data_IF_091115303009
#
_entry.id   IF_091115303009
#
_cell.length_a   1.000
_cell.length_b   1.000
_cell.length_c   1.000
_cell.angle_alpha   90.00
_cell.angle_beta   90.00
_cell.angle_gamma   90.00
#
_symmetry.space_group_name_H-M   'P 1'
#
loop_
_entity.id
_entity.type
_entity.pdbx_description
1 polymer ?
#
# COMPACT_ATOMS: atom_id res chain seq x y z
N UNK A 1 -14.62 18.07 50.18
CA UNK A 1 -13.77 18.67 48.77
C UNK A 1 -13.08 16.89 48.40
N UNK A 2 -14.01 16.17 47.33
CA UNK A 2 -13.74 15.01 46.69
C UNK A 2 -12.93 15.14 45.13
N UNK A 3 -11.47 15.21 45.27
CA UNK A 3 -10.87 15.43 44.15
C UNK A 3 -11.28 14.05 43.10
N UNK A 4 -12.27 14.40 41.72
CA UNK A 4 -12.15 13.84 40.92
C UNK A 4 -11.24 13.28 39.83
N UNK A 5 -10.20 12.27 40.65
CA UNK A 5 -9.74 11.47 39.91
C UNK A 5 -9.91 11.05 38.62
N UNK A 6 -9.00 12.07 37.79
CA UNK A 6 -8.96 11.76 36.11
C UNK A 6 -8.62 10.48 35.56
N UNK A 7 -9.20 9.62 35.44
CA UNK A 7 -9.22 8.11 34.95
C UNK A 7 -8.80 8.89 33.89
N UNK A 8 -7.96 8.60 33.17
CA UNK A 8 -7.06 8.86 32.32
C UNK A 8 -6.95 7.44 31.45
N UNK A 9 -8.65 7.17 31.30
CA UNK A 9 -8.65 6.01 30.04
C UNK A 9 -7.89 6.13 28.99
N UNK A 10 -6.52 5.82 29.04
CA UNK A 10 -6.14 5.63 27.41
C UNK A 10 -6.61 4.80 26.59
N UNK A 11 -7.55 5.85 26.11
CA UNK A 11 -8.36 5.26 24.97
C UNK A 11 -7.05 4.12 23.99
N UNK A 12 -8.12 3.68 23.17
CA UNK A 12 -7.47 2.69 22.46
C UNK A 12 -6.93 3.63 20.61
N UNK A 13 -6.49 4.75 21.06
CA UNK A 13 -6.60 5.76 19.71
C UNK A 13 -4.91 5.67 19.54
N UNK A 14 -4.14 4.88 20.32
CA UNK A 14 -2.66 4.97 19.86
C UNK A 14 -1.96 3.77 18.88
N UNK A 15 -1.78 3.90 18.17
CA UNK A 15 -1.60 1.87 17.23
C UNK A 15 -0.49 1.75 18.39
N UNK A 16 -0.57 0.00 18.74
CA UNK A 16 -0.23 -0.72 19.19
C UNK A 16 1.13 -0.94 19.00
N UNK A 17 2.57 -0.92 19.42
CA UNK A 17 3.67 -1.37 18.63
C UNK A 17 3.95 -2.11 17.55
N UNK A 18 2.74 -3.28 17.54
CA UNK A 18 2.60 -4.61 16.76
C UNK A 18 2.31 -3.58 15.38
N UNK A 19 1.42 -2.45 15.03
CA UNK A 19 0.81 -2.10 14.26
C UNK A 19 1.93 -1.66 13.13
N UNK A 20 2.43 -0.60 14.03
CA UNK A 20 3.75 -0.27 13.28
C UNK A 20 5.25 -1.23 13.02
N UNK A 21 5.41 -1.77 13.68
CA UNK A 21 5.74 -3.09 13.04
C UNK A 21 5.58 -3.79 11.90
N UNK A 22 4.32 -4.01 11.99
CA UNK A 22 3.75 -4.94 10.77
C UNK A 22 3.96 -4.06 10.00
N UNK A 23 3.38 -2.79 9.70
CA UNK A 23 3.87 -2.03 8.39
C UNK A 23 5.35 -1.80 8.18
N UNK A 24 5.81 -1.77 9.02
CA UNK A 24 7.69 -1.51 8.67
C UNK A 24 8.24 -3.18 7.87
N UNK A 25 7.57 -4.22 8.38
CA UNK A 25 7.77 -5.43 7.74
C UNK A 25 7.19 -5.55 6.84
N UNK A 26 5.97 -5.52 6.54
CA UNK A 26 5.21 -5.72 5.09
C UNK A 26 5.65 -4.63 4.04
N UNK A 27 6.40 -3.45 4.36
CA UNK A 27 6.76 -2.37 3.81
C UNK A 27 8.06 -2.95 3.21
N UNK A 28 9.04 -3.47 4.24
CA UNK A 28 10.19 -4.26 3.71
C UNK A 28 10.04 -5.54 3.03
N UNK A 29 9.38 -6.21 3.06
CA UNK A 29 8.82 -7.11 2.08
C UNK A 29 8.30 -7.10 0.33
N UNK A 30 7.75 -5.79 0.70
CA UNK A 30 7.46 -5.18 -0.82
C UNK A 30 8.65 -4.38 -1.12
N UNK A 31 9.30 -3.93 -0.56
CA UNK A 31 11.12 -3.41 -0.91
C UNK A 31 11.57 -4.88 -1.87
N UNK A 32 11.69 -5.68 -0.53
CA UNK A 32 12.26 -6.65 -1.48
C UNK A 32 11.99 -7.70 -1.98
N UNK A 33 11.04 -8.13 -2.30
CA UNK A 33 10.05 -8.31 -3.62
C UNK A 33 10.45 -7.84 -4.69
N UNK A 34 9.96 -6.39 -4.83
CA UNK A 34 10.94 -5.52 -5.56
C UNK A 34 11.91 -5.59 -6.06
N UNK A 35 12.77 -6.02 -5.53
CA UNK A 35 14.27 -5.49 -5.32
C UNK A 35 14.49 -7.33 -6.11
N UNK A 36 13.93 -8.25 -5.57
CA UNK A 36 14.25 -9.31 -6.03
C UNK A 36 13.52 -9.73 -7.42
N UNK A 37 12.39 -9.11 -7.77
CA UNK A 37 12.08 -9.52 -9.00
C UNK A 37 12.86 -8.82 -10.14
N UNK A 38 13.47 -7.00 -10.04
CA UNK A 38 14.11 -7.08 -10.55
C UNK A 38 15.69 -7.54 -10.80
N UNK A 39 16.45 -8.30 -10.09
CA UNK A 39 17.71 -9.44 -10.14
C UNK A 39 16.95 -9.93 -11.06
N UNK A 40 16.10 -10.73 -10.58
CA UNK A 40 15.19 -12.05 -11.44
C UNK A 40 15.18 -11.79 -13.15
N UNK A 41 14.45 -10.25 -13.03
CA UNK A 41 14.11 -9.56 -14.87
C UNK A 41 14.30 -9.14 -14.65
N UNK A 42 15.70 -8.12 -15.30
CA UNK A 42 16.78 -7.28 -15.14
C UNK A 42 16.11 -6.25 -16.29
N UNK A 43 15.92 -7.07 -17.64
CA UNK A 43 14.67 -5.63 -18.64
C UNK A 43 13.57 -6.08 -18.54
N UNK A 44 12.76 -6.09 -17.39
CA UNK A 44 11.44 -5.92 -17.06
C UNK A 44 11.30 -4.84 -15.60
N UNK A 45 11.88 -3.84 -15.93
CA UNK A 45 11.34 -2.45 -15.10
C UNK A 45 10.45 -2.10 -14.59
N UNK A 46 9.12 -2.42 -15.49
CA UNK A 46 7.91 -2.14 -15.68
C UNK A 46 7.42 -3.18 -14.13
N UNK A 47 7.73 -4.46 -13.96
CA UNK A 47 7.09 -5.16 -12.92
C UNK A 47 7.23 -5.17 -11.30
N UNK A 48 8.54 -5.28 -10.95
CA UNK A 48 8.67 -3.90 -9.68
C UNK A 48 7.84 -2.73 -9.52
N UNK A 49 8.02 -2.23 -10.76
CA UNK A 49 7.12 -0.73 -10.16
C UNK A 49 5.89 -1.28 -9.91
N UNK A 50 5.05 -2.02 -10.86
CA UNK A 50 3.66 -2.34 -10.64
C UNK A 50 3.75 -3.04 -8.76
N UNK A 51 4.23 -3.47 -8.81
CA UNK A 51 4.63 -4.36 -7.38
C UNK A 51 4.63 -3.50 -6.59
N UNK A 52 5.46 -2.21 -6.32
CA UNK A 52 5.38 -1.03 -5.39
C UNK A 52 3.86 -0.29 -5.79
N UNK A 53 3.90 -0.56 -6.83
CA UNK A 53 2.21 0.70 -7.09
C UNK A 53 1.32 -0.15 -6.52
N UNK A 54 0.97 -1.54 -6.80
CA UNK A 54 -0.42 -2.25 -5.99
C UNK A 54 0.11 -1.79 -4.47
N UNK A 55 1.43 -2.11 -4.15
CA UNK A 55 1.72 -1.50 -2.16
C UNK A 55 0.98 -0.51 -1.68
N UNK A 56 1.78 0.37 -2.89
CA UNK A 56 1.35 1.61 -2.37
C UNK A 56 0.00 2.33 -2.13
N UNK A 57 -0.56 2.01 -3.38
CA UNK A 57 -2.38 1.69 -3.73
C UNK A 57 -3.36 1.49 -2.50
N UNK A 58 -3.22 0.08 -2.08
CA UNK A 58 -3.62 -0.53 -0.85
C UNK A 58 -3.59 0.22 0.05
N UNK A 59 -1.95 0.69 0.71
CA UNK A 59 -2.11 1.56 1.87
C UNK A 59 -2.66 2.26 1.75
N UNK A 60 -2.46 3.41 0.85
CA UNK A 60 -3.23 4.78 0.65
C UNK A 60 -4.64 4.88 0.63
N UNK A 61 -5.40 3.94 -0.01
CA UNK A 61 -6.78 3.45 -0.21
C UNK A 61 -7.64 3.11 1.25
N UNK A 62 -6.54 2.36 2.11
CA UNK A 62 -6.73 2.17 3.43
C UNK A 62 -6.43 2.98 3.97
N UNK A 63 -5.50 3.94 4.33
CA UNK A 63 -5.42 4.94 5.14
C UNK A 63 -6.47 6.25 4.79
N UNK A 64 -6.82 6.46 3.66
CA UNK A 64 -7.75 7.33 2.85
C UNK A 64 -9.32 6.68 3.67
N UNK A 65 -9.62 5.70 3.74
CA UNK A 65 -10.94 4.85 3.42
C UNK A 65 -11.92 5.53 5.27
N UNK A 66 -12.98 5.61 4.70
CA UNK A 66 -13.92 5.99 6.20
C UNK A 66 -13.61 4.62 7.12
N UNK A 67 -13.32 5.16 8.19
CA UNK A 67 -13.53 4.02 9.57
C UNK A 67 -14.19 3.23 10.02
N UNK A 68 -15.11 3.84 9.45
CA UNK A 68 -17.04 3.41 9.79
C UNK A 68 -16.89 1.86 8.90
N UNK A 69 -16.18 1.58 7.84
CA UNK A 69 -16.10 0.54 6.97
C UNK A 69 -14.85 0.07 7.13
N UNK A 70 -13.73 -0.01 7.95
CA UNK A 70 -12.78 -0.71 8.14
C UNK A 70 -12.49 -2.24 7.91
N UNK A 71 -13.75 -3.05 8.48
CA UNK A 71 -14.05 -4.66 7.85
C UNK A 71 -14.03 -4.81 6.70
N UNK A 72 -15.03 -3.91 6.15
CA UNK A 72 -15.03 -3.93 4.59
C UNK A 72 -14.13 -3.27 3.85
N UNK A 73 -13.53 -2.39 4.04
CA UNK A 73 -12.59 -1.54 3.15
C UNK A 73 -11.10 -1.95 2.71
N UNK A 74 -10.74 -3.39 3.70
CA UNK A 74 -9.73 -4.13 3.35
C UNK A 74 -10.10 -4.75 2.06
N UNK A 75 -11.33 -5.77 2.48
CA UNK A 75 -12.02 -6.37 1.09
C UNK A 75 -12.44 -5.81 -0.11
N UNK A 76 -13.52 -4.42 0.33
CA UNK A 76 -13.46 -4.08 -0.87
C UNK A 76 -12.37 -2.99 -1.15
N UNK A 77 -11.48 -2.40 -0.74
CA UNK A 77 -10.31 -1.87 -1.23
C UNK A 77 -9.29 -2.71 -1.70
N UNK A 78 -9.26 -3.92 -1.98
CA UNK A 78 -8.73 -5.31 -2.54
C UNK A 78 -9.41 -5.30 -3.78
N UNK A 79 -10.84 -5.22 -4.16
CA UNK A 79 -11.25 -5.73 -4.93
C UNK A 79 -11.70 -4.72 -5.73
N UNK A 80 -11.70 -3.49 -5.21
CA UNK A 80 -11.72 -1.94 -6.07
C UNK A 80 -9.92 -1.70 -6.99
N UNK A 81 -9.13 -1.90 -5.73
CA UNK A 81 -7.71 -2.21 -6.59
C UNK A 81 -7.99 -3.32 -7.33
N UNK A 82 -8.21 -5.18 -7.43
CA UNK A 82 -8.59 -5.61 -8.56
C UNK A 82 -8.95 -4.48 -9.79
N UNK A 83 -10.17 -3.94 -9.46
CA UNK A 83 -11.03 -3.45 -10.42
C UNK A 83 -10.23 -2.41 -11.27
N UNK A 84 -9.50 -1.12 -10.49
CA UNK A 84 -8.77 -0.44 -11.14
C UNK A 84 -7.44 -0.84 -11.70
N UNK A 85 -7.03 -1.92 -11.42
CA UNK A 85 -5.56 -2.31 -11.70
C UNK A 85 -6.22 -2.75 -13.64
N UNK A 86 -7.11 -3.87 -13.16
CA UNK A 86 -7.31 -3.95 -14.55
C UNK A 86 -7.75 -2.79 -15.61
N UNK A 87 -8.88 -2.11 -14.87
CA UNK A 87 -9.17 -1.11 -15.45
C UNK A 87 -7.94 -0.49 -16.40
N UNK A 88 -7.22 -0.20 -15.23
CA UNK A 88 -5.65 0.68 -16.40
C UNK A 88 -4.70 0.46 -16.99
N UNK A 89 -4.99 -1.30 -16.94
CA UNK A 89 -3.92 -1.65 -17.66
C UNK A 89 -4.67 -1.88 -19.41
N UNK A 90 -6.38 -1.89 -18.98
CA UNK A 90 -6.96 -1.97 -20.18
C UNK A 90 -7.39 -0.63 -21.38
N UNK A 91 -7.51 0.15 -20.09
CA UNK A 91 -7.81 1.51 -20.53
C UNK A 91 -6.54 3.03 -20.80
N UNK A 92 -5.41 2.51 -20.16
CA UNK A 92 -4.35 3.30 -20.31
C UNK A 92 -3.11 2.46 -20.13
N UNK A 93 -2.67 1.26 -20.56
CA UNK A 93 -1.70 0.86 -20.89
C UNK A 93 -1.80 -0.22 -21.57
N UNK A 94 -1.82 0.20 -22.80
CA UNK A 94 -2.05 -0.70 -24.23
C UNK A 94 -0.28 -1.14 -24.76
N UNK A 95 -0.09 -1.94 -25.18
CA UNK A 95 -1.28 -3.52 -25.17
C UNK A 95 -1.02 -3.97 -23.75
N UNK A 96 -2.66 -4.91 -23.05
CA UNK A 96 -2.95 -4.82 -22.02
C UNK A 96 -2.00 -6.45 -21.26
N UNK A 97 -1.08 -6.49 -20.18
CA UNK A 97 -0.32 -6.89 -19.95
C UNK A 97 -0.50 -7.82 -18.53
N UNK A 98 -0.83 -8.93 -18.70
CA UNK A 98 -1.71 -9.27 -16.92
C UNK A 98 -0.32 -9.64 -16.98
N UNK A 99 1.07 -9.89 -16.86
CA UNK A 99 1.54 -9.66 -15.92
C UNK A 99 1.81 -8.76 -14.99
N UNK A 100 1.51 -7.68 -15.23
CA UNK A 100 1.57 -6.33 -14.76
C UNK A 100 0.19 -6.07 -13.94
N UNK A 101 -0.54 -6.60 -14.22
CA UNK A 101 -1.86 -6.80 -13.40
C UNK A 101 -1.42 -7.45 -12.33
N UNK A 102 -0.74 -8.58 -12.53
CA UNK A 102 -0.73 -9.84 -11.58
C UNK A 102 0.97 -9.36 -10.53
N UNK A 103 1.35 -8.56 -11.01
CA UNK A 103 2.54 -8.04 -9.86
C UNK A 103 1.67 -6.48 -8.61
N UNK A 104 0.99 -5.78 -9.78
CA UNK A 104 -0.18 -4.83 -9.30
C UNK A 104 -0.56 -6.03 -7.97
N UNK A 105 -1.24 -6.70 -8.51
CA UNK A 105 -2.15 -7.48 -6.96
C UNK A 105 -0.95 -7.96 -6.18
N UNK A 106 0.12 -8.46 -6.11
CA UNK A 106 0.81 -9.27 -5.35
C UNK A 106 1.71 -8.21 -4.46
N UNK A 107 1.67 -7.08 -5.04
CA UNK A 107 2.05 -5.95 -4.12
C UNK A 107 0.90 -5.51 -3.28
N UNK A 108 -0.33 -5.85 -4.06
CA UNK A 108 -1.24 -5.41 -3.25
C UNK A 108 -1.53 -5.98 -1.53
N UNK A 109 -1.59 -7.48 -1.85
CA UNK A 109 -1.28 -8.86 -1.49
C UNK A 109 -0.72 -8.24 -0.41
N UNK A 110 0.92 -7.87 -0.31
CA UNK A 110 1.74 -7.90 0.37
C UNK A 110 1.91 -6.94 1.57
N UNK A 111 0.62 -5.93 1.41
CA UNK A 111 0.70 -5.01 2.06
C UNK A 111 -1.24 -4.54 2.86
N UNK A 112 -1.93 -6.09 2.71
CA UNK A 112 -2.99 -6.34 2.92
C UNK A 112 -3.37 -6.26 4.34
N UNK A 113 -2.51 -7.09 5.38
CA UNK A 113 -2.48 -6.89 6.40
C UNK A 113 -2.14 -5.34 7.04
N UNK A 114 -1.00 -4.95 6.65
CA UNK A 114 -1.23 -3.67 7.27
C UNK A 114 -2.03 -2.16 6.68
N UNK A 115 -2.70 -2.59 5.61
CA UNK A 115 -3.96 -1.72 5.23
C UNK A 115 -5.08 -2.11 6.26
N UNK A 116 -5.56 -3.44 6.46
CA UNK A 116 -6.29 -3.85 7.42
C UNK A 116 -6.33 -3.09 8.41
N UNK A 117 -4.94 -3.16 9.58
CA UNK A 117 -4.36 -2.50 10.43
C UNK A 117 -4.68 -1.10 11.18
N UNK A 118 -4.16 -0.22 9.48
CA UNK A 118 -4.54 0.86 9.95
C UNK A 118 -6.03 1.56 9.27
N UNK A 119 -7.14 0.40 9.50
CA UNK A 119 -8.60 0.73 9.37
C UNK A 119 -8.45 1.21 10.94
N UNK A 120 -7.97 0.53 11.82
CA UNK A 120 -7.93 0.16 13.52
C UNK A 120 -7.23 2.01 14.17
N UNK A 121 -6.36 2.52 13.29
CA UNK A 121 -5.86 3.50 13.59
C UNK A 121 -6.49 5.12 13.74
N UNK A 122 -5.99 5.59 14.69
CA UNK A 122 -6.12 7.33 14.52
C UNK A 122 -5.50 8.27 14.64
N UNK A 123 -5.46 9.29 13.40
CA UNK A 123 -4.42 10.92 13.78
C UNK A 123 -3.08 10.48 12.98
N UNK A 124 -1.72 11.00 13.38
CA UNK A 124 -0.99 11.06 13.00
C UNK A 124 -0.15 9.42 12.23
N UNK A 125 -0.49 8.39 13.20
CA UNK A 125 0.06 7.13 12.17
C UNK A 125 -1.23 6.67 11.11
N UNK A 126 -1.82 7.44 10.73
CA UNK A 126 -2.83 7.12 9.41
C UNK A 126 -2.04 7.93 8.19
N UNK A 127 -2.06 9.43 9.05
CA UNK A 127 -0.65 10.15 7.57
C UNK A 127 0.19 9.86 7.62
N UNK A 128 1.11 8.91 8.90
CA UNK A 128 2.17 8.44 7.97
C UNK A 128 2.22 7.35 7.16
N UNK A 129 1.24 6.46 7.29
CA UNK A 129 1.19 5.36 6.38
C UNK A 129 0.90 5.76 5.19
N UNK A 130 -0.54 6.88 5.17
CA UNK A 130 -0.87 7.68 3.54
C UNK A 130 0.46 8.17 3.14
N UNK A 131 1.77 8.71 3.69
CA UNK A 131 2.76 9.67 3.27
C UNK A 131 3.77 8.46 2.55
N UNK A 132 3.87 7.32 3.58
CA UNK A 132 4.32 6.18 2.73
C UNK A 132 3.57 5.50 1.94
N UNK A 133 2.74 5.17 1.96
CA UNK A 133 1.88 4.64 0.73
C UNK A 133 1.48 5.62 -0.86
N UNK A 134 1.59 6.62 -0.53
CA UNK A 134 1.69 7.93 -1.65
C UNK A 134 3.16 7.77 -2.24
N UNK A 135 4.58 7.68 -1.13
CA UNK A 135 5.48 8.07 -1.87
C UNK A 135 5.98 6.49 -2.57
N UNK A 136 5.36 5.80 -1.93
CA UNK A 136 5.69 4.34 -2.86
C UNK A 136 4.80 3.98 -4.42
N UNK A 137 4.14 4.88 -4.00
CA UNK A 137 2.90 5.29 -5.47
C UNK A 137 3.74 6.23 -6.80
N UNK A 138 4.57 7.03 -5.90
CA UNK A 138 5.09 8.04 -6.45
C UNK A 138 6.14 7.51 -6.92
N UNK A 139 7.36 6.39 -6.25
CA UNK A 139 8.45 5.98 -6.45
C UNK A 139 8.11 5.18 -7.60
N UNK A 140 7.03 4.14 -7.72
CA UNK A 140 6.40 2.97 -9.15
C UNK A 140 6.80 3.90 -10.45
N UNK A 141 5.82 5.17 -10.11
CA UNK A 141 5.97 5.72 -11.45
C UNK A 141 7.00 6.50 -11.97
N UNK A 142 7.90 6.78 -11.03
CA UNK A 142 9.23 7.55 -11.13
C UNK A 142 9.92 6.29 -11.63
N UNK A 143 9.81 5.36 -11.20
CA UNK A 143 10.51 3.90 -11.97
C UNK A 143 10.35 3.68 -13.09
N UNK A 144 9.15 3.57 -13.20
CA UNK A 144 8.44 3.41 -14.31
C UNK A 144 8.76 4.63 -15.66
N UNK A 145 8.63 5.87 -15.23
CA UNK A 145 9.17 6.62 -16.21
C UNK A 145 10.07 7.68 -15.85
N UNK A 146 10.48 8.05 -14.90
CA UNK A 146 11.90 8.93 -14.39
C UNK A 146 13.04 7.83 -14.28
N UNK A 147 13.27 6.56 -14.36
CA UNK A 147 14.60 6.03 -14.89
C UNK A 147 14.64 5.64 -15.86
N UNK A 148 13.71 6.07 -17.14
CA UNK A 148 13.51 6.04 -18.89
C UNK A 148 14.81 6.06 -19.28
N UNK A 149 16.26 5.34 -18.87
CA UNK A 149 17.54 5.36 -19.76
C UNK A 149 17.51 5.01 -20.75
N UNK A 150 16.42 4.78 -22.11
CA UNK A 150 16.18 4.42 -22.74
C UNK A 150 17.41 3.84 -23.74
N UNK A 151 17.38 2.97 -25.34
CA UNK A 151 15.57 2.58 -25.70
C UNK A 151 16.24 0.80 -25.86
N UNK A 152 14.88 0.58 -26.09
CA UNK A 152 15.01 -0.63 -26.97
C UNK A 152 13.70 -0.67 -27.43
#
# INVERSE_FOLDING_TARGET
>A
MTSPRRTSAAGPDQPGPATVGSLRVELGVAIGAALAVQLVFPYRHDWPAHLLGGAGAMILGAAAAPRALHRLTASIGFVALVALSWATEVQIFHPFDLVDAAFTLAGAVLTFQAADQLGRCRGRPRAVAAAWGAALVVASLWYRYGTSVGPT
#
